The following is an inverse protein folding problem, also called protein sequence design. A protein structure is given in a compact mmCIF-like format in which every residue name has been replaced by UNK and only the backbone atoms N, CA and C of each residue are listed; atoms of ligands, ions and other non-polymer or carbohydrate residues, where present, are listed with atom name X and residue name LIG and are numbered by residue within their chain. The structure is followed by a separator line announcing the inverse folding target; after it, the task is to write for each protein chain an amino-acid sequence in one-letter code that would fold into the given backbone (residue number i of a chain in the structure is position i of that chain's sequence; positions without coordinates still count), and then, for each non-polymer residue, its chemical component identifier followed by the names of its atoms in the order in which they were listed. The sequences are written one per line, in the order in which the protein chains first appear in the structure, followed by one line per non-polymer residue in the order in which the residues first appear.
data_IF_258132323087
#
_entry.id   IF_258132323087
#
_cell.length_a   1.000
_cell.length_b   1.000
_cell.length_c   1.000
_cell.angle_alpha   90.00
_cell.angle_beta   90.00
_cell.angle_gamma   90.00
#
_symmetry.space_group_name_H-M   'P 1'
#
loop_
_entity.id
_entity.type
_entity.pdbx_description
1 polymer ?
#
# COMPACT_ATOMS: atom_id res chain seq x y z
N UNK A 1 -25.19 21.31 -30.24
CA UNK A 1 -25.44 19.83 -31.33
C UNK A 1 -25.78 19.01 -30.03
N UNK A 2 -27.38 18.86 -29.45
CA UNK A 2 -27.49 17.67 -28.66
C UNK A 2 -27.48 16.29 -29.32
N UNK A 3 -26.76 15.33 -28.91
CA UNK A 3 -26.45 14.05 -28.79
C UNK A 3 -28.25 13.20 -28.43
N UNK A 4 -28.17 12.98 -29.27
CA UNK A 4 -29.63 12.49 -30.00
C UNK A 4 -30.10 11.13 -29.33
N UNK A 5 -28.86 10.27 -29.16
CA UNK A 5 -28.82 9.44 -28.67
C UNK A 5 -28.31 8.62 -27.41
N UNK A 6 -28.93 7.69 -26.82
CA UNK A 6 -27.94 7.23 -25.45
C UNK A 6 -27.37 5.74 -26.23
N UNK A 7 -26.29 5.88 -25.31
CA UNK A 7 -25.21 5.17 -25.67
C UNK A 7 -26.02 3.62 -25.62
N UNK A 8 -25.19 2.61 -26.60
CA UNK A 8 -25.81 1.79 -26.67
C UNK A 8 -25.79 0.69 -25.55
N UNK A 9 -26.90 -0.07 -25.06
CA UNK A 9 -27.34 -1.03 -24.66
C UNK A 9 -25.84 -2.02 -24.70
N UNK A 10 -24.97 -2.58 -23.85
CA UNK A 10 -23.74 -3.77 -23.69
C UNK A 10 -24.57 -4.89 -23.32
N UNK A 11 -24.44 -5.81 -24.22
CA UNK A 11 -24.59 -7.20 -23.85
C UNK A 11 -23.75 -8.09 -23.33
N UNK A 12 -24.02 -8.99 -22.05
CA UNK A 12 -23.18 -9.38 -21.73
C UNK A 12 -22.86 -10.86 -22.51
N UNK A 13 -21.64 -11.14 -23.14
CA UNK A 13 -21.50 -12.15 -23.83
C UNK A 13 -22.29 -13.54 -23.21
N UNK A 14 -22.12 -14.05 -24.29
CA UNK A 14 -22.89 -15.86 -23.84
C UNK A 14 -21.81 -16.54 -22.84
N UNK A 15 -20.52 -16.28 -22.87
CA UNK A 15 -19.42 -17.02 -21.78
C UNK A 15 -19.70 -16.59 -20.61
N UNK A 16 -20.33 -15.48 -20.50
CA UNK A 16 -20.27 -14.85 -18.68
C UNK A 16 -21.94 -14.67 -18.59
N UNK A 17 -22.61 -15.12 -18.75
CA UNK A 17 -24.14 -15.24 -18.27
C UNK A 17 -24.27 -15.79 -17.15
N UNK A 18 -23.99 -17.08 -17.16
CA UNK A 18 -23.50 -18.15 -15.93
C UNK A 18 -23.25 -17.44 -14.57
N UNK A 19 -22.28 -16.62 -14.99
CA UNK A 19 -21.26 -15.89 -13.76
C UNK A 19 -22.14 -14.92 -13.16
N UNK A 20 -22.11 -15.13 -11.98
CA UNK A 20 -23.22 -13.70 -11.57
C UNK A 20 -22.25 -12.94 -11.27
N UNK A 21 -21.21 -12.85 -10.42
CA UNK A 21 -20.19 -11.53 -9.99
C UNK A 21 -20.28 -10.77 -11.59
N UNK A 22 -20.18 -11.80 -12.79
CA UNK A 22 -19.71 -11.31 -13.95
C UNK A 22 -21.24 -10.36 -14.27
N UNK A 23 -22.05 -10.65 -14.18
CA UNK A 23 -23.20 -10.27 -14.39
C UNK A 23 -23.30 -8.25 -13.64
N UNK A 24 -23.36 -8.61 -12.48
CA UNK A 24 -22.92 -7.69 -11.73
C UNK A 24 -22.18 -6.55 -12.20
N UNK A 25 -20.94 -6.81 -12.19
CA UNK A 25 -19.72 -6.16 -12.61
C UNK A 25 -20.51 -5.53 -13.96
N UNK A 26 -21.01 -6.13 -14.85
CA UNK A 26 -21.82 -5.59 -16.56
C UNK A 26 -22.22 -4.61 -16.33
N UNK A 27 -23.45 -5.13 -15.14
CA UNK A 27 -24.77 -3.71 -14.50
C UNK A 27 -24.16 -2.69 -14.41
N UNK A 28 -23.29 -2.67 -13.48
CA UNK A 28 -22.38 -1.15 -12.59
C UNK A 28 -21.64 -0.56 -13.96
N UNK A 29 -20.99 -1.42 -14.69
CA UNK A 29 -20.13 -0.13 -15.53
C UNK A 29 -21.39 -0.18 -16.88
N UNK A 30 -22.87 -0.61 -16.69
CA UNK A 30 -23.64 -0.12 -17.69
C UNK A 30 -24.36 1.10 -17.07
N UNK A 31 -24.42 1.10 -16.32
CA UNK A 31 -24.96 2.33 -14.95
C UNK A 31 -24.02 3.39 -15.01
N UNK A 32 -22.90 3.22 -14.86
CA UNK A 32 -21.83 4.36 -15.33
C UNK A 32 -21.67 4.87 -16.26
N UNK A 33 -21.72 4.18 -17.52
CA UNK A 33 -21.69 4.86 -18.84
C UNK A 33 -22.37 5.48 -19.22
N UNK A 34 -24.16 5.06 -18.66
CA UNK A 34 -25.00 5.84 -18.60
C UNK A 34 -24.92 7.25 -17.96
N UNK A 35 -24.79 7.15 -16.72
CA UNK A 35 -24.63 8.54 -15.87
C UNK A 35 -23.61 9.37 -16.07
N UNK A 36 -22.35 8.82 -17.14
CA UNK A 36 -21.72 9.58 -17.87
C UNK A 36 -22.23 10.06 -19.28
N UNK A 37 -22.98 9.35 -19.69
CA UNK A 37 -23.81 10.20 -20.93
C UNK A 37 -24.56 11.12 -20.25
N UNK A 38 -25.47 11.09 -19.21
CA UNK A 38 -26.27 12.17 -19.00
C UNK A 38 -25.93 13.18 -18.41
N UNK A 39 -24.39 13.48 -18.01
CA UNK A 39 -23.40 14.45 -17.04
C UNK A 39 -22.54 14.99 -18.74
N UNK A 40 -22.65 14.23 -19.90
CA UNK A 40 -21.78 15.24 -21.00
C UNK A 40 -22.70 15.66 -22.09
N UNK A 41 -24.20 16.21 -21.13
CA UNK A 41 -25.31 17.19 -21.94
C UNK A 41 -26.36 15.74 -22.88
N UNK A 42 -26.13 14.31 -22.33
CA UNK A 42 -27.41 13.68 -23.41
C UNK A 42 -28.75 13.45 -22.37
N UNK A 43 -29.13 14.56 -23.44
CA UNK A 43 -30.81 14.19 -23.16
C UNK A 43 -31.46 16.09 -22.03
N UNK A 44 -30.48 16.91 -21.85
CA UNK A 44 -30.62 18.13 -21.47
C UNK A 44 -30.63 19.53 -22.65
N UNK A 45 -31.28 20.34 -22.54
CA UNK A 45 -30.96 21.78 -23.45
C UNK A 45 -29.97 22.65 -22.65
N UNK A 46 -29.48 22.35 -21.33
CA UNK A 46 -28.58 23.43 -20.38
C UNK A 46 -27.07 22.97 -20.25
N UNK A 47 -26.53 23.47 -21.56
CA UNK A 47 -25.35 22.92 -22.08
C UNK A 47 -23.85 23.68 -21.63
N UNK A 48 -24.85 25.42 -21.39
CA UNK A 48 -24.27 26.30 -21.16
C UNK A 48 -23.69 26.28 -19.46
N UNK A 49 -24.61 25.93 -18.79
CA UNK A 49 -24.08 25.96 -16.71
C UNK A 49 -23.20 24.68 -16.52
N UNK A 50 -23.14 23.66 -17.67
CA UNK A 50 -22.42 22.38 -17.17
C UNK A 50 -20.61 22.95 -17.84
N UNK A 51 -21.00 23.93 -18.37
CA UNK A 51 -18.94 24.60 -18.78
C UNK A 51 -18.67 25.41 -18.07
N UNK A 52 -19.35 26.25 -17.32
CA UNK A 52 -18.50 26.81 -16.16
C UNK A 52 -17.93 26.19 -14.64
N UNK A 53 -17.88 24.71 -14.69
CA UNK A 53 -17.65 23.67 -13.58
C UNK A 53 -16.67 22.48 -13.87
N UNK A 54 -15.71 23.39 -14.84
CA UNK A 54 -14.64 22.33 -15.58
C UNK A 54 -13.78 21.53 -14.35
N UNK A 55 -14.02 22.17 -12.67
CA UNK A 55 -12.79 21.39 -11.78
C UNK A 55 -13.82 20.73 -11.11
N UNK A 56 -15.09 20.72 -10.73
CA UNK A 56 -16.05 19.55 -10.53
C UNK A 56 -16.38 18.36 -11.40
N UNK A 57 -16.08 18.57 -13.09
CA UNK A 57 -16.38 17.64 -13.41
C UNK A 57 -15.16 16.44 -13.77
N UNK A 58 -14.23 17.16 -13.69
CA UNK A 58 -12.53 16.71 -13.97
C UNK A 58 -12.59 15.75 -12.24
N UNK A 59 -13.35 15.84 -11.45
CA UNK A 59 -12.89 15.41 -9.91
C UNK A 59 -14.13 13.93 -10.15
N UNK A 60 -15.39 14.07 -10.67
CA UNK A 60 -16.10 13.35 -11.27
C UNK A 60 -15.77 12.32 -12.07
N UNK A 61 -15.01 12.97 -13.33
CA UNK A 61 -14.55 11.97 -14.09
C UNK A 61 -13.38 11.02 -13.52
N UNK A 62 -12.55 11.62 -12.44
CA UNK A 62 -11.71 10.75 -12.02
C UNK A 62 -12.36 9.94 -11.00
N UNK A 63 -13.01 10.35 -10.18
CA UNK A 63 -13.88 9.46 -9.14
C UNK A 63 -14.60 8.05 -10.38
N UNK A 64 -15.30 8.47 -11.33
CA UNK A 64 -15.71 7.33 -12.39
C UNK A 64 -14.56 6.52 -12.73
N UNK A 65 -13.44 6.98 -13.10
CA UNK A 65 -12.10 6.19 -13.33
C UNK A 65 -11.41 5.11 -13.13
N UNK A 66 -11.32 5.80 -11.05
CA UNK A 66 -10.99 5.13 -9.83
C UNK A 66 -12.10 3.78 -9.91
N UNK A 67 -13.32 4.56 -9.88
CA UNK A 67 -14.66 3.20 -9.49
C UNK A 67 -14.42 1.93 -11.05
N UNK A 68 -14.06 2.19 -12.05
CA UNK A 68 -14.47 1.29 -13.45
C UNK A 68 -12.70 0.42 -13.49
N UNK A 69 -11.58 1.59 -12.66
CA UNK A 69 -10.53 0.56 -12.67
C UNK A 69 -10.58 -0.44 -11.36
N UNK A 70 -11.47 -0.42 -10.09
CA UNK A 70 -11.80 -1.09 -9.27
C UNK A 70 -12.40 -2.29 -9.67
N UNK A 71 -13.38 -1.96 -10.72
CA UNK A 71 -14.43 -3.03 -11.35
C UNK A 71 -13.61 -4.15 -12.31
N UNK A 72 -12.81 -3.28 -13.70
CA UNK A 72 -11.80 -3.61 -14.06
C UNK A 72 -10.68 -4.56 -13.63
N UNK A 73 -10.45 -4.12 -12.39
CA UNK A 73 -9.60 -5.00 -11.27
C UNK A 73 -9.64 -6.46 -10.89
N UNK A 74 -11.04 -6.43 -10.04
CA UNK A 74 -11.79 -6.78 -9.89
C UNK A 74 -12.54 -8.09 -10.62
N UNK A 75 -12.65 -7.79 -11.63
CA UNK A 75 -13.08 -8.59 -13.20
C UNK A 75 -11.75 -9.40 -13.64
N UNK A 76 -10.51 -8.65 -13.67
CA UNK A 76 -9.22 -9.65 -13.54
C UNK A 76 -8.77 -10.90 -13.00
N UNK A 77 -8.95 -10.40 -11.63
CA UNK A 77 -8.87 -11.26 -10.82
C UNK A 77 -9.99 -12.50 -10.81
N UNK A 78 -11.37 -12.32 -11.08
CA UNK A 78 -12.37 -13.32 -11.55
C UNK A 78 -12.00 -14.16 -12.51
N UNK A 79 -11.48 -13.47 -13.43
CA UNK A 79 -11.01 -13.91 -14.58
C UNK A 79 -9.62 -14.56 -14.63
N UNK A 80 -8.64 -14.57 -14.30
CA UNK A 80 -7.51 -15.28 -13.85
C UNK A 80 -8.20 -16.83 -13.48
N UNK A 81 -9.17 -17.39 -13.05
CA UNK A 81 -10.19 -18.51 -13.04
C UNK A 81 -10.53 -19.17 -14.41
N UNK A 82 -10.70 -18.10 -14.99
CA UNK A 82 -11.25 -18.45 -16.35
C UNK A 82 -10.57 -17.73 -17.78
N UNK A 83 -9.91 -18.50 -18.13
CA UNK A 83 -9.63 -18.25 -19.75
C UNK A 83 -8.47 -17.34 -20.70
N UNK A 84 -7.60 -17.13 -20.71
CA UNK A 84 -6.14 -16.63 -21.14
C UNK A 84 -6.57 -15.24 -22.28
N UNK A 85 -7.93 -15.63 -23.01
CA UNK A 85 -7.90 -14.29 -23.52
C UNK A 85 -9.08 -13.48 -22.67
N UNK A 86 -9.84 -13.51 -21.77
CA UNK A 86 -10.40 -12.54 -21.36
C UNK A 86 -9.40 -11.39 -20.35
N UNK A 87 -7.83 -12.24 -20.37
CA UNK A 87 -6.68 -11.20 -19.85
C UNK A 87 -6.51 -10.13 -20.75
N UNK A 88 -6.48 -10.40 -22.09
CA UNK A 88 -6.12 -9.79 -23.25
C UNK A 88 -7.32 -8.08 -23.06
N UNK A 89 -8.32 -8.56 -23.52
CA UNK A 89 -9.20 -8.12 -23.45
C UNK A 89 -9.41 -7.01 -22.14
N UNK A 90 -8.94 -6.94 -21.00
CA UNK A 90 -9.02 -6.45 -19.80
C UNK A 90 -7.94 -5.97 -20.26
N UNK A 91 -6.49 -6.11 -20.63
CA UNK A 91 -5.59 -5.12 -20.74
C UNK A 91 -5.87 -4.15 -21.88
N UNK A 92 -6.58 -4.23 -22.92
CA UNK A 92 -7.23 -3.26 -23.75
C UNK A 92 -8.37 -2.58 -23.12
N UNK A 93 -9.31 -2.68 -22.26
CA UNK A 93 -9.82 -1.94 -21.57
C UNK A 93 -9.15 -1.36 -20.48
N UNK A 94 -8.57 -1.70 -20.28
CA UNK A 94 -7.63 -0.68 -19.22
C UNK A 94 -6.61 0.16 -20.30
N UNK A 95 -5.96 -0.15 -20.75
CA UNK A 95 -5.39 0.65 -21.95
C UNK A 95 -6.28 2.26 -22.36
N UNK A 96 -7.86 1.49 -22.40
CA UNK A 96 -8.85 2.83 -23.65
C UNK A 96 -8.86 3.43 -22.00
N UNK A 97 -9.60 3.10 -21.16
CA UNK A 97 -9.66 3.74 -20.40
C UNK A 97 -8.78 4.86 -19.47
N UNK A 98 -7.33 4.48 -19.16
CA UNK A 98 -6.51 5.25 -18.83
C UNK A 98 -6.27 6.39 -20.37
N UNK A 99 -6.63 5.99 -22.09
CA UNK A 99 -6.61 6.94 -22.82
C UNK A 99 -7.93 8.11 -22.50
N UNK A 100 -9.32 7.36 -22.13
CA UNK A 100 -10.07 8.63 -21.94
C UNK A 100 -9.44 9.57 -20.67
N UNK A 101 -9.08 9.24 -19.53
CA UNK A 101 -8.93 9.88 -18.71
C UNK A 101 -8.01 10.88 -19.02
N UNK A 102 -6.71 10.50 -20.27
CA UNK A 102 -5.77 11.45 -20.28
C UNK A 102 -6.29 12.00 -21.24
N UNK A 103 -7.66 12.20 -22.21
CA UNK A 103 -8.33 13.18 -22.73
C UNK A 103 -9.35 13.78 -22.72
N UNK A 104 -9.83 14.01 -21.44
CA UNK A 104 -11.50 14.21 -21.13
C UNK A 104 -11.09 15.91 -21.13
N UNK A 105 -10.34 16.74 -21.81
CA UNK A 105 -10.51 18.09 -22.39
C UNK A 105 -11.58 18.36 -22.75
N UNK A 106 -12.56 17.67 -23.69
CA UNK A 106 -13.64 17.95 -23.74
C UNK A 106 -14.77 17.15 -24.57
N UNK A 107 -15.82 16.97 -23.80
CA UNK A 107 -16.53 16.36 -23.71
C UNK A 107 -17.10 15.26 -25.04
N UNK A 108 -16.80 15.78 -26.08
CA UNK A 108 -16.71 15.18 -27.45
C UNK A 108 -15.83 13.90 -27.80
N UNK A 109 -14.87 14.05 -26.85
CA UNK A 109 -12.95 13.56 -27.09
C UNK A 109 -13.76 11.92 -26.27
N UNK A 110 -14.43 12.46 -25.04
CA UNK A 110 -15.41 11.45 -24.02
C UNK A 110 -16.16 10.79 -24.26
N UNK A 111 -16.88 10.92 -25.44
CA UNK A 111 -17.64 9.96 -26.09
C UNK A 111 -17.27 9.59 -27.42
N UNK A 112 -16.32 9.76 -28.19
CA UNK A 112 -15.82 9.13 -28.74
C UNK A 112 -14.99 7.77 -28.46
N UNK A 113 -14.13 8.43 -27.63
CA UNK A 113 -13.58 6.82 -26.18
C UNK A 113 -14.15 6.09 -25.61
N UNK A 114 -16.07 6.59 -25.12
CA UNK A 114 -16.84 5.41 -24.76
C UNK A 114 -17.55 4.99 -25.96
N UNK A 115 -17.35 5.08 -27.11
CA UNK A 115 -17.82 4.77 -28.18
C UNK A 115 -16.65 3.57 -28.90
N UNK A 116 -15.70 3.96 -28.68
CA UNK A 116 -14.59 3.15 -29.01
C UNK A 116 -14.41 1.40 -27.92
N UNK A 117 -14.59 2.17 -26.50
CA UNK A 117 -14.72 1.06 -25.22
C UNK A 117 -16.00 0.57 -25.56
N UNK A 118 -16.72 0.38 -25.92
CA UNK A 118 -18.33 -0.07 -26.15
C UNK A 118 -17.70 -1.22 -27.47
N UNK A 119 -17.54 -0.71 -28.45
CA UNK A 119 -17.34 -1.54 -30.01
C UNK A 119 -16.21 -2.48 -29.39
N UNK A 120 -15.16 -2.02 -28.71
CA UNK A 120 -14.15 -2.89 -27.75
C UNK A 120 -14.79 -4.58 -27.14
N UNK A 121 -15.28 -3.99 -26.49
CA UNK A 121 -16.62 -4.81 -25.95
C UNK A 121 -16.79 -6.01 -26.35
N UNK A 122 -18.03 -4.84 -27.72
CA UNK A 122 -18.53 -5.47 -28.87
C UNK A 122 -17.14 -7.21 -29.32
N UNK A 123 -16.23 -6.25 -29.70
CA UNK A 123 -14.93 -7.58 -30.53
C UNK A 123 -15.07 -8.87 -30.02
N UNK A 124 -14.88 -8.31 -28.60
CA UNK A 124 -14.40 -9.45 -27.36
C UNK A 124 -15.66 -10.93 -27.26
N UNK A 125 -17.35 -10.00 -27.26
CA UNK A 125 -17.74 -10.78 -27.22
C UNK A 125 -18.36 -11.59 -28.97
N UNK A 126 -17.62 -11.18 -29.74
CA UNK A 126 -17.87 -11.92 -31.36
C UNK A 126 -17.03 -12.73 -31.75
N UNK A 127 -15.81 -13.23 -30.55
CA UNK A 127 -14.43 -13.95 -30.81
C UNK A 127 -15.13 -15.36 -30.84
N UNK A 128 -15.09 -16.33 -31.69
CA UNK A 128 -15.45 -17.52 -31.93
C UNK A 128 -14.47 -18.19 -30.80
N UNK A 129 -15.44 -19.41 -30.15
CA UNK A 129 -14.61 -20.12 -29.06
C UNK A 129 -13.48 -21.19 -30.22
N UNK A 130 -12.60 -20.99 -29.16
CA UNK A 130 -10.89 -21.45 -29.64
C UNK A 130 -11.30 -22.97 -29.01
N UNK A 131 -11.39 -23.87 -30.17
CA UNK A 131 -11.49 -25.36 -30.04
C UNK A 131 -9.87 -25.48 -29.06
N UNK A 132 -10.22 -26.50 -28.68
CA UNK A 132 -9.22 -26.93 -27.47
C UNK A 132 -7.75 -27.33 -28.50
N UNK A 133 -6.63 -27.20 -28.40
CA UNK A 133 -5.45 -27.24 -28.63
C UNK A 133 -5.00 -28.01 -27.87
N UNK A 134 -4.61 -29.37 -27.97
CA UNK A 134 -3.54 -30.32 -27.86
C UNK A 134 -3.43 -30.75 -26.21
N UNK A 135 -3.29 -31.71 -25.40
CA UNK A 135 -2.81 -31.90 -24.10
C UNK A 135 -1.86 -30.85 -23.12
N UNK A 136 -2.27 -29.91 -22.86
CA UNK A 136 -0.87 -29.06 -21.93
C UNK A 136 -0.48 -30.48 -21.18
N UNK A 137 0.76 -30.03 -21.04
CA UNK A 137 1.64 -31.05 -20.09
C UNK A 137 1.07 -30.03 -18.67
N UNK A 138 0.86 -30.85 -17.83
CA UNK A 138 0.60 -30.05 -16.38
C UNK A 138 1.60 -29.65 -15.98
N UNK A 139 2.24 -28.29 -16.27
CA UNK A 139 3.04 -27.06 -15.64
C UNK A 139 1.59 -26.14 -15.26
N UNK A 140 1.31 -26.92 -14.04
CA UNK A 140 0.93 -25.98 -13.10
C UNK A 140 1.76 -24.97 -12.42
N UNK A 141 1.99 -23.90 -12.80
CA UNK A 141 2.96 -22.69 -12.21
C UNK A 141 2.97 -23.16 -10.74
N UNK A 142 4.26 -23.45 -10.00
CA UNK A 142 3.53 -23.41 -8.12
C UNK A 142 2.81 -22.67 -7.77
N UNK A 143 1.48 -22.86 -7.56
CA UNK A 143 0.59 -21.72 -6.90
C UNK A 143 1.69 -21.10 -5.84
N UNK A 144 2.22 -19.62 -6.25
CA UNK A 144 2.81 -19.34 -4.99
C UNK A 144 1.90 -18.50 -3.98
N UNK A 145 1.62 -19.36 -2.70
CA UNK A 145 0.45 -18.69 -2.07
C UNK A 145 0.68 -16.90 -1.49
N UNK A 146 -0.43 -16.59 -1.91
CA UNK A 146 -0.64 -15.35 -1.76
C UNK A 146 0.67 -14.49 -0.38
N UNK A 147 1.65 -13.63 -0.78
CA UNK A 147 2.59 -12.93 0.52
C UNK A 147 1.51 -12.42 1.37
N UNK A 148 1.25 -13.00 2.47
CA UNK A 148 0.70 -12.27 3.84
C UNK A 148 1.73 -11.53 4.03
N UNK A 149 0.99 -10.35 4.64
CA UNK A 149 1.51 -8.97 5.06
C UNK A 149 1.63 -9.20 6.31
N UNK A 150 2.87 -9.03 6.99
CA UNK A 150 3.42 -9.37 8.34
C UNK A 150 3.88 -8.19 8.70
N UNK A 151 3.10 -7.68 10.04
CA UNK A 151 3.16 -6.46 10.63
C UNK A 151 3.33 -6.73 12.38
N UNK A 152 4.08 -5.74 12.79
CA UNK A 152 4.39 -5.49 14.41
C UNK A 152 4.44 -3.88 14.57
N UNK A 153 3.61 -3.43 15.24
CA UNK A 153 4.19 -1.81 15.78
C UNK A 153 4.03 -2.07 17.67
N UNK A 154 4.98 -2.10 17.96
CA UNK A 154 5.90 -2.26 19.46
C UNK A 154 6.39 -1.08 20.15
N UNK A 155 6.54 -0.57 21.61
CA UNK A 155 6.66 0.88 22.07
C UNK A 155 7.14 0.43 23.80
N UNK A 156 7.98 1.59 23.90
CA UNK A 156 8.39 1.12 25.40
C UNK A 156 7.91 2.57 26.06
N UNK A 157 6.70 2.67 27.00
CA UNK A 157 6.76 3.96 27.77
C UNK A 157 7.97 3.87 28.81
N UNK A 158 9.52 3.42 29.02
CA UNK A 158 9.80 3.83 30.02
C UNK A 158 11.10 4.35 29.59
N UNK A 159 12.02 5.04 30.32
CA UNK A 159 13.01 5.33 29.80
C UNK A 159 14.12 4.39 30.66
N UNK A 160 15.11 4.27 29.01
CA UNK A 160 16.40 3.54 29.84
C UNK A 160 17.45 4.29 29.38
N UNK A 161 18.06 3.89 30.46
CA UNK A 161 19.74 4.12 30.54
C UNK A 161 20.72 3.28 30.33
N UNK A 162 22.17 3.63 29.48
CA UNK A 162 23.04 2.57 29.78
C UNK A 162 23.80 2.58 31.18
N UNK A 163 24.21 2.05 31.83
CA UNK A 163 24.66 1.96 32.79
C UNK A 163 26.70 1.71 32.78
N UNK A 164 27.28 1.62 31.54
CA UNK A 164 28.76 2.33 31.27
C UNK A 164 28.57 2.32 29.66
N UNK A 165 29.55 3.31 29.50
CA UNK A 165 30.03 4.13 28.55
C UNK A 165 30.74 2.71 27.64
N UNK A 166 30.94 2.61 26.33
CA UNK A 166 30.61 2.37 25.20
C UNK A 166 30.35 1.06 25.24
N UNK A 167 29.06 0.38 25.91
CA UNK A 167 28.80 -0.58 25.96
C UNK A 167 27.24 -0.90 25.29
N UNK A 168 27.60 -1.81 24.56
CA UNK A 168 26.35 -2.40 23.63
C UNK A 168 25.22 -2.82 24.49
N UNK A 169 23.73 -2.32 24.16
CA UNK A 169 22.78 -2.68 24.59
C UNK A 169 21.76 -3.04 24.01
N UNK A 170 20.61 -3.31 24.46
CA UNK A 170 19.66 -3.91 23.32
C UNK A 170 18.51 -2.84 23.62
N UNK A 171 17.62 -1.86 22.93
CA UNK A 171 16.34 -1.39 23.32
C UNK A 171 15.50 -2.52 23.57
N UNK A 172 14.32 -1.88 24.39
CA UNK A 172 13.42 -2.86 25.29
C UNK A 172 12.31 -2.56 24.86
N UNK A 173 11.13 -3.00 24.51
CA UNK A 173 9.90 -2.65 24.57
C UNK A 173 9.04 -3.28 25.21
N UNK A 174 7.91 -3.00 26.12
CA UNK A 174 7.37 -3.03 26.73
C UNK A 174 5.56 -3.44 26.58
N UNK A 175 5.05 -3.08 25.26
CA UNK A 175 4.24 -2.87 25.04
C UNK A 175 4.12 -3.20 23.60
N UNK A 176 3.04 -4.17 22.68
CA UNK A 176 2.33 -4.36 21.63
C UNK A 176 0.86 -3.70 21.66
N UNK A 177 0.90 -3.19 20.35
CA UNK A 177 -0.24 -2.91 20.02
C UNK A 177 -0.62 -3.19 18.80
N UNK A 178 0.27 -3.31 17.78
CA UNK A 178 -0.47 -4.09 16.62
C UNK A 178 0.79 -5.30 16.36
N UNK A 179 0.11 -6.41 16.09
CA UNK A 179 0.99 -7.63 15.93
C UNK A 179 -0.04 -8.56 14.68
N UNK A 180 0.92 -9.23 13.29
CA UNK A 180 0.23 -9.92 12.55
C UNK A 180 1.42 -10.98 12.09
N UNK A 181 2.13 -11.89 12.87
CA UNK A 181 3.34 -12.79 12.42
C UNK A 181 4.49 -12.13 12.83
N UNK A 182 4.85 -10.97 13.19
CA UNK A 182 5.87 -10.28 14.20
C UNK A 182 5.57 -10.14 15.48
N UNK A 183 6.47 -10.05 16.34
CA UNK A 183 6.00 -10.43 17.87
C UNK A 183 7.35 -10.15 18.94
N UNK A 184 7.16 -9.82 19.90
CA UNK A 184 8.48 -9.45 21.01
C UNK A 184 8.13 -11.09 21.43
N UNK A 185 9.64 -11.27 21.95
CA UNK A 185 10.09 -12.54 22.67
C UNK A 185 10.34 -11.89 23.96
N UNK A 186 11.29 -12.44 24.01
CA UNK A 186 11.84 -12.64 25.89
C UNK A 186 13.11 -12.93 25.54
N UNK A 187 14.51 -11.96 25.75
CA UNK A 187 14.04 -10.45 26.57
C UNK A 187 13.07 -9.99 25.85
N UNK A 188 12.20 -9.05 26.03
CA UNK A 188 11.62 -7.95 25.41
C UNK A 188 12.13 -7.14 24.02
N UNK A 189 13.60 -7.31 23.98
CA UNK A 189 14.52 -6.33 23.13
C UNK A 189 14.39 -7.20 21.85
N UNK A 190 13.86 -8.68 21.53
CA UNK A 190 13.67 -9.17 20.64
C UNK A 190 12.54 -9.30 20.12
N UNK A 191 12.40 -8.78 18.27
CA UNK A 191 11.31 -8.75 17.70
C UNK A 191 11.47 -10.37 16.72
N UNK A 192 10.65 -11.63 17.01
CA UNK A 192 10.58 -12.29 16.24
C UNK A 192 9.40 -12.44 14.56
N UNK A 193 10.03 -12.86 13.63
CA UNK A 193 8.97 -13.10 12.58
C UNK A 193 8.84 -14.54 12.42
N UNK A 194 7.35 -14.81 12.40
CA UNK A 194 6.97 -15.62 11.70
C UNK A 194 7.06 -16.74 10.02
N UNK A 195 7.58 -16.06 9.35
CA UNK A 195 7.62 -15.87 8.20
C UNK A 195 9.47 -15.58 7.40
N UNK A 196 9.26 -16.09 6.42
CA UNK A 196 11.02 -15.82 5.53
C UNK A 196 10.42 -14.93 4.77
N UNK A 197 10.95 -13.34 5.03
CA UNK A 197 10.38 -12.26 4.04
C UNK A 197 12.21 -11.61 4.15
N UNK A 198 11.57 -9.94 3.30
CA UNK A 198 12.94 -9.55 4.10
C UNK A 198 11.68 -8.04 4.59
N UNK A 199 12.05 -7.85 5.78
CA UNK A 199 11.32 -7.18 6.44
C UNK A 199 11.92 -5.25 6.61
N UNK A 200 11.01 -4.29 6.92
CA UNK A 200 11.31 -3.03 7.22
C UNK A 200 11.35 -2.78 8.23
N UNK A 201 12.21 -2.46 9.24
CA UNK A 201 12.15 -2.20 10.64
C UNK A 201 12.34 -0.52 10.84
N UNK A 202 11.17 -0.02 10.96
CA UNK A 202 11.30 1.33 11.19
C UNK A 202 11.27 1.78 12.52
N UNK A 203 11.98 2.86 13.16
CA UNK A 203 11.67 3.26 14.22
C UNK A 203 12.03 4.31 14.48
N UNK A 204 11.63 4.94 15.87
CA UNK A 204 12.11 6.26 16.47
C UNK A 204 12.35 6.34 17.75
N UNK A 205 13.52 6.67 18.35
CA UNK A 205 14.07 6.47 19.19
C UNK A 205 14.10 8.25 20.28
N UNK A 206 13.79 8.14 21.17
CA UNK A 206 14.21 9.97 21.77
C UNK A 206 15.09 9.86 22.61
N UNK A 207 16.07 10.39 22.01
CA UNK A 207 17.46 10.53 23.02
C UNK A 207 17.51 12.34 23.98
N UNK A 208 17.53 11.76 24.87
CA UNK A 208 17.71 13.05 26.08
C UNK A 208 19.57 12.95 26.13
N UNK A 209 20.38 13.95 26.72
CA UNK A 209 21.62 14.50 27.12
C UNK A 209 21.17 15.25 28.84
N UNK A 210 21.13 14.69 29.87
CA UNK A 210 21.10 15.30 31.02
C UNK A 210 22.61 15.66 31.64
N UNK A 211 23.80 16.05 30.75
CA UNK A 211 24.74 16.60 31.78
C UNK A 211 25.15 17.62 29.94
N UNK A 212 25.72 18.32 30.58
CA UNK A 212 26.71 19.63 30.17
C UNK A 212 27.54 18.67 28.83
N UNK A 213 27.68 19.16 27.40
CA UNK A 213 28.67 18.61 26.34
C UNK A 213 28.06 18.09 25.39
N UNK A 214 29.35 17.75 24.50
CA UNK A 214 28.84 17.16 23.26
C UNK A 214 29.14 15.46 23.52
N UNK A 215 27.87 14.71 23.63
CA UNK A 215 27.85 13.14 23.89
C UNK A 215 27.61 12.33 22.63
N UNK A 216 27.41 11.04 22.80
CA UNK A 216 27.31 10.59 21.12
C UNK A 216 26.65 9.33 21.91
N UNK A 217 25.66 9.02 20.82
CA UNK A 217 25.32 8.46 20.77
C UNK A 217 25.44 7.20 19.52
N UNK A 218 25.68 5.75 19.66
CA UNK A 218 25.43 4.64 18.59
C UNK A 218 24.37 3.81 18.41
N UNK A 219 23.45 3.66 17.25
CA UNK A 219 22.45 2.98 17.26
C UNK A 219 22.56 1.88 15.72
N UNK A 220 22.28 1.02 16.31
CA UNK A 220 22.67 -0.50 15.10
C UNK A 220 21.68 -1.27 14.91
N UNK A 221 21.60 -2.54 14.21
CA UNK A 221 21.12 -3.23 13.92
C UNK A 221 21.80 -4.79 13.99
N UNK A 222 20.86 -5.51 14.78
CA UNK A 222 21.65 -7.14 15.14
C UNK A 222 20.52 -7.89 14.93
N UNK A 223 20.70 -8.98 14.45
CA UNK A 223 19.71 -9.93 13.86
C UNK A 223 20.54 -11.44 14.68
N UNK A 224 19.69 -12.25 15.57
CA UNK A 224 20.57 -13.46 15.95
C UNK A 224 21.43 -13.61 17.34
N UNK A 225 21.26 -12.10 17.47
CA UNK A 225 22.65 -12.26 18.37
C UNK A 225 23.88 -11.38 17.71
N UNK A 226 23.93 -11.23 16.56
CA UNK A 226 25.37 -10.77 15.64
C UNK A 226 24.82 -9.67 15.17
N UNK A 227 25.67 -8.61 15.38
CA UNK A 227 25.43 -7.09 14.48
C UNK A 227 25.38 -7.26 13.04
N UNK A 228 24.36 -6.46 12.30
CA UNK A 228 24.39 -6.27 11.06
C UNK A 228 25.57 -5.39 10.28
N UNK A 229 26.57 -6.21 9.71
CA UNK A 229 27.87 -5.27 9.23
C UNK A 229 27.41 -3.86 8.61
N UNK A 230 27.70 -2.44 8.75
CA UNK A 230 27.20 -1.26 8.35
C UNK A 230 26.08 -0.40 8.29
N UNK A 231 25.71 -1.24 9.71
CA UNK A 231 24.32 -0.80 10.04
C UNK A 231 24.18 0.37 11.35
N UNK A 232 25.48 0.93 11.25
CA UNK A 232 25.78 1.91 13.13
C UNK A 232 25.46 2.88 12.43
N UNK A 233 24.58 4.27 13.12
CA UNK A 233 24.72 4.93 13.00
C UNK A 233 25.00 6.07 13.86
N UNK A 234 25.65 7.47 14.03
CA UNK A 234 25.62 8.11 14.96
C UNK A 234 25.06 9.08 15.25
N UNK A 235 24.84 9.43 16.18
CA UNK A 235 24.24 10.55 16.45
C UNK A 235 25.06 11.51 17.70
N UNK A 236 24.92 12.39 17.72
CA UNK A 236 25.19 13.60 19.01
C UNK A 236 24.33 14.57 19.48
N UNK A 237 24.59 14.38 20.58
CA UNK A 237 23.73 15.41 21.86
C UNK A 237 24.77 16.52 22.18
N UNK A 238 24.24 18.03 22.13
CA UNK A 238 24.72 19.13 22.67
C UNK A 238 23.98 19.48 23.49
N UNK A 239 25.17 19.96 24.53
CA UNK A 239 24.27 20.50 25.92
C UNK A 239 23.60 19.84 26.55
N UNK A 240 23.12 20.34 28.02
CA UNK A 240 21.82 19.70 28.74
C UNK A 240 21.09 20.17 28.59
N UNK A 241 20.17 18.76 28.16
CA UNK A 241 19.21 18.66 28.00
C UNK A 241 18.77 19.14 26.02
N UNK A 242 19.58 18.62 25.55
CA UNK A 242 20.35 18.09 24.24
C UNK A 242 19.22 17.26 23.60
N UNK A 243 17.71 17.44 23.51
CA UNK A 243 16.82 16.26 23.10
C UNK A 243 16.89 16.26 21.54
N UNK A 244 16.86 15.22 21.30
CA UNK A 244 16.92 14.60 19.61
C UNK A 244 15.92 13.48 19.43
N UNK A 245 15.51 13.01 18.24
CA UNK A 245 14.95 11.93 17.91
C UNK A 245 15.67 11.48 17.17
N UNK A 246 15.96 9.96 16.93
CA UNK A 246 16.98 9.42 16.09
C UNK A 246 15.61 8.65 15.42
N UNK A 247 15.86 8.52 13.70
CA UNK A 247 14.44 7.78 13.03
C UNK A 247 15.05 7.63 12.11
N UNK A 248 14.70 6.41 11.24
CA UNK A 248 15.41 5.47 10.57
C UNK A 248 15.01 4.40 9.87
N UNK A 249 15.26 3.26 9.25
CA UNK A 249 15.06 2.28 8.76
C UNK A 249 15.93 1.31 8.84
N UNK A 250 15.80 -0.31 8.54
CA UNK A 250 16.48 -1.27 8.66
C UNK A 250 16.04 -2.26 7.66
N UNK A 251 16.08 -2.53 6.12
CA UNK A 251 15.60 -3.45 5.36
C UNK A 251 16.35 -4.85 6.12
N UNK A 252 15.59 -5.80 7.09
CA UNK A 252 16.45 -7.37 7.19
C UNK A 252 15.94 -8.34 6.14
N UNK A 253 16.28 -9.20 5.88
CA UNK A 253 16.40 -10.83 5.09
C UNK A 253 16.00 -11.65 6.43
N UNK A 254 15.04 -11.86 7.07
CA UNK A 254 15.02 -12.89 7.76
C UNK A 254 14.41 -13.92 7.88
N UNK A 255 14.71 -15.24 8.54
CA UNK A 255 13.78 -16.57 8.43
C UNK A 255 12.79 -16.48 9.45
N UNK A 256 11.68 -17.81 9.36
CA UNK A 256 11.12 -17.71 10.08
C UNK A 256 11.83 -18.47 11.99
N UNK A 257 11.39 -17.89 12.74
CA UNK A 257 11.91 -17.74 14.21
C UNK A 257 13.18 -17.04 14.03
N UNK A 258 13.91 -16.17 12.97
CA UNK A 258 14.90 -15.09 13.36
C UNK A 258 14.44 -14.29 13.98
N UNK A 259 15.25 -13.09 15.26
CA UNK A 259 14.92 -12.07 15.37
C UNK A 259 15.74 -11.06 15.22
N UNK A 260 14.81 -9.86 15.20
CA UNK A 260 15.81 -8.54 15.35
C UNK A 260 15.98 -7.91 16.55
N UNK A 261 17.08 -7.14 17.20
CA UNK A 261 17.38 -5.90 18.08
C UNK A 261 17.61 -5.24 17.44
N UNK A 262 17.32 -3.83 18.13
CA UNK A 262 17.90 -2.15 18.26
C UNK A 262 18.71 -2.30 19.15
N UNK A 263 19.93 -2.22 18.85
CA UNK A 263 21.22 -1.82 19.46
C UNK A 263 21.60 -0.38 19.87
N UNK A 264 21.96 0.02 20.68
CA UNK A 264 22.66 1.47 21.36
C UNK A 264 23.92 1.02 22.22
N UNK A 265 24.32 1.98 22.18
CA UNK A 265 25.73 2.44 23.30
C UNK A 265 26.01 3.95 23.51
N UNK A 266 26.54 4.53 24.16
CA UNK A 266 26.84 5.58 24.39
C UNK A 266 28.24 6.15 24.93
N UNK A 267 28.62 7.23 24.32
CA UNK A 267 30.09 7.87 25.08
C UNK A 267 29.96 8.33 26.36
N UNK A 268 28.66 8.69 26.59
CA UNK A 268 28.56 9.33 28.45
C UNK A 268 26.89 8.32 28.71
N UNK A 269 27.12 8.46 29.92
CA UNK A 269 25.82 7.53 30.85
C UNK A 269 25.07 8.33 30.66
N UNK A 270 24.96 9.87 31.11
CA UNK A 270 24.42 11.00 30.80
C UNK A 270 23.18 11.21 29.18
N UNK A 271 23.32 10.18 28.42
CA UNK A 271 22.45 10.14 27.88
C UNK A 271 21.63 9.00 27.50
N UNK A 272 20.39 8.77 27.74
CA UNK A 272 19.04 8.58 27.65
C UNK A 272 18.29 8.22 26.63
N UNK A 273 17.62 7.14 26.62
CA UNK A 273 16.19 6.76 25.68
C UNK A 273 14.99 7.22 26.69
N UNK A 274 14.35 8.73 26.47
CA UNK A 274 13.59 8.95 27.17
C UNK A 274 12.11 9.22 27.09
N UNK A 275 11.40 8.42 28.21
CA UNK A 275 9.80 8.49 27.82
C UNK A 275 9.38 9.57 28.41
N UNK A 276 8.75 10.59 28.21
CA UNK A 276 7.79 11.13 28.48
C UNK A 276 6.05 11.21 29.02
N UNK A 277 6.25 11.72 30.04
CA UNK A 277 4.44 11.66 30.88
C UNK A 277 3.21 12.48 29.55
N UNK A 278 2.21 11.94 29.77
CA UNK A 278 1.23 12.95 28.79
C UNK A 278 1.30 14.65 29.71
N UNK A 279 1.09 15.44 28.98
CA UNK A 279 0.79 17.02 29.07
C UNK A 279 -0.33 17.59 28.66
N UNK A 280 -1.33 18.12 28.70
CA UNK A 280 -2.12 18.73 27.76
C UNK A 280 -1.37 19.52 26.60
N UNK A 281 -1.70 19.33 25.69
CA UNK A 281 -2.93 18.91 25.27
C UNK A 281 -1.40 17.97 24.36
N UNK A 282 -0.27 17.24 24.78
CA UNK A 282 0.30 16.52 24.04
C UNK A 282 -0.37 15.37 24.97
N UNK A 283 -0.12 14.27 24.50
CA UNK A 283 -0.12 12.54 24.97
C UNK A 283 1.42 12.32 25.13
N UNK A 284 1.62 11.08 26.08
CA UNK A 284 2.54 10.33 26.32
C UNK A 284 3.38 10.04 24.68
N UNK A 285 4.98 10.34 25.65
CA UNK A 285 5.79 10.13 24.48
C UNK A 285 6.53 9.13 24.92
N UNK A 286 6.96 7.59 24.15
CA UNK A 286 7.43 6.59 24.11
C UNK A 286 8.92 6.99 23.93
N UNK A 287 9.42 6.51 24.77
CA UNK A 287 11.18 6.35 24.44
C UNK A 287 11.49 5.79 23.28
N UNK A 288 10.94 4.99 22.76
CA UNK A 288 10.60 4.26 21.41
C UNK A 288 9.79 3.83 20.92
N UNK A 289 9.68 3.86 19.82
CA UNK A 289 8.71 3.36 18.50
C UNK A 289 9.12 2.07 17.71
N UNK A 290 8.74 1.17 17.29
CA UNK A 290 9.17 0.10 16.50
C UNK A 290 8.23 -0.11 15.44
N UNK A 291 8.18 -0.08 14.24
CA UNK A 291 7.11 -0.05 12.98
C UNK A 291 8.12 -1.67 12.56
N UNK A 292 7.43 -2.26 11.82
CA UNK A 292 7.63 -3.35 11.44
C UNK A 292 6.68 -4.22 10.23
N UNK A 293 7.37 -4.02 8.79
CA UNK A 293 6.45 -4.72 7.96
C UNK A 293 7.15 -5.38 7.22
N UNK A 294 6.42 -6.18 6.30
CA UNK A 294 7.33 -7.35 5.36
C UNK A 294 6.58 -7.02 3.92
N UNK A 295 5.30 -5.64 4.13
CA UNK A 295 5.29 -4.87 2.68
C UNK A 295 6.39 -3.89 2.09
N UNK A 296 7.11 -4.58 0.91
CA UNK A 296 8.06 -3.88 0.22
C UNK A 296 7.20 -3.78 -1.26
#
# INVERSE_FOLDING_TARGET
MALVNPPPALRLPQALRENQEARVYFEQIQKILFQLWQRTGGGNDDVNDLLNDQSAMEGEVNEALGQIENVARNASIAALTADYKGNQALAQIVELVQAVGVNAASGQQALESLEAIAQALQVVALAPPVQPVMPYEDVTPPITPPKRTRYGYFYDTTTQTAAAINTAYAITFNTTDLTNGVYLGSPTSRIYVDEPATYNFMFSVQLDNTAGGNHLAYIWARKNGTDIAQSASQVRLKSTDGELVAAWNFLVTMKAGDYFELMWSVSDTAVQVVAQAAAAPVPAIPSVIMTVTNNL
#
